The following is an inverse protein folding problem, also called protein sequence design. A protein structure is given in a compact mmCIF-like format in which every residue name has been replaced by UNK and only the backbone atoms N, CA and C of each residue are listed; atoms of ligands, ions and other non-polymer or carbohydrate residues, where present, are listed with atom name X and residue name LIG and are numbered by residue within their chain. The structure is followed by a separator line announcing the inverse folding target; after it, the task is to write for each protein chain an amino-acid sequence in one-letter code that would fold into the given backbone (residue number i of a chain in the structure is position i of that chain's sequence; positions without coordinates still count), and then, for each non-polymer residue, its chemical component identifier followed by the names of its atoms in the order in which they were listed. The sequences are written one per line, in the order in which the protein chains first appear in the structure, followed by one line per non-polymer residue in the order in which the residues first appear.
data_IF_065509001312
#
_entry.id   IF_065509001312
#
_cell.length_a   1.000
_cell.length_b   1.000
_cell.length_c   1.000
_cell.angle_alpha   90.00
_cell.angle_beta   90.00
_cell.angle_gamma   90.00
#
_symmetry.space_group_name_H-M   'P 1'
#
loop_
_entity.id
_entity.type
_entity.pdbx_description
1 polymer ?
#
# COMPACT_ATOMS: atom_id res chain seq x y z
N UNK A 1 20.78 21.96 -11.99
CA UNK A 1 20.85 20.27 -12.74
C UNK A 1 19.54 20.04 -13.61
N UNK A 2 18.03 20.50 -13.63
CA UNK A 2 17.58 20.81 -14.25
C UNK A 2 16.98 21.68 -15.24
N UNK A 3 17.76 22.91 -15.62
CA UNK A 3 17.63 23.83 -16.62
C UNK A 3 16.91 23.94 -17.94
N UNK A 4 17.20 22.70 -18.03
CA UNK A 4 16.80 22.10 -19.65
C UNK A 4 15.35 21.46 -19.73
N UNK A 5 14.52 21.23 -18.58
CA UNK A 5 13.48 20.62 -18.35
C UNK A 5 12.32 21.48 -18.30
N UNK A 6 11.31 21.85 -19.00
CA UNK A 6 10.56 22.91 -19.22
C UNK A 6 9.34 23.43 -17.63
N UNK A 7 9.62 22.71 -16.89
CA UNK A 7 8.91 22.29 -15.32
C UNK A 7 9.98 22.44 -14.28
N UNK A 8 9.20 22.60 -13.34
CA UNK A 8 10.04 22.31 -11.70
C UNK A 8 10.49 21.23 -11.76
N UNK A 9 11.31 21.12 -11.16
CA UNK A 9 12.17 19.58 -10.74
C UNK A 9 12.26 19.91 -8.61
N UNK A 10 11.43 19.61 -7.93
CA UNK A 10 11.68 19.33 -7.22
C UNK A 10 10.65 18.67 -5.84
N UNK A 11 10.73 18.59 -4.29
CA UNK A 11 9.91 18.24 -3.36
C UNK A 11 8.84 19.04 -3.13
N UNK A 12 8.49 20.30 -3.73
CA UNK A 12 6.98 20.54 -3.90
C UNK A 12 5.82 20.34 -4.62
N UNK A 13 6.03 19.27 -5.75
CA UNK A 13 5.27 18.38 -6.64
C UNK A 13 4.99 16.97 -5.86
N UNK A 14 5.92 16.71 -4.81
CA UNK A 14 5.39 15.16 -4.34
C UNK A 14 3.63 15.22 -3.63
N UNK A 15 3.35 14.40 -4.13
CA UNK A 15 1.64 13.93 -4.43
C UNK A 15 0.93 14.69 -5.19
N UNK A 16 1.77 15.92 -5.92
CA UNK A 16 0.59 16.33 -6.96
C UNK A 16 -0.70 15.35 -7.41
N UNK A 17 -1.63 15.69 -7.38
CA UNK A 17 -3.04 14.83 -8.15
C UNK A 17 -3.86 15.66 -8.77
N UNK A 18 -2.90 14.78 -10.53
CA UNK A 18 -3.33 15.02 -11.76
C UNK A 18 -5.25 14.56 -11.88
N UNK A 19 -6.12 15.56 -11.52
CA UNK A 19 -7.47 14.90 -12.25
C UNK A 19 -7.79 14.44 -13.95
N UNK A 20 -8.66 13.59 -13.95
CA UNK A 20 -9.07 13.25 -15.46
C UNK A 20 -9.42 14.71 -16.62
N UNK A 21 -10.00 15.55 -16.06
CA UNK A 21 -9.82 16.62 -16.63
C UNK A 21 -9.03 17.33 -16.83
N UNK A 22 -7.96 17.64 -15.95
CA UNK A 22 -6.57 18.07 -16.08
C UNK A 22 -5.50 17.71 -16.66
N UNK A 23 -5.61 16.34 -17.03
CA UNK A 23 -4.52 15.73 -17.55
C UNK A 23 -4.49 15.56 -18.97
N UNK A 24 -3.60 15.26 -19.90
CA UNK A 24 -3.09 15.66 -20.84
C UNK A 24 -2.77 13.77 -21.89
N UNK A 25 -2.23 12.72 -21.08
CA UNK A 25 -2.49 11.33 -21.18
C UNK A 25 -2.10 10.80 -20.07
N UNK A 26 -2.72 9.37 -19.94
CA UNK A 26 -2.86 8.82 -19.01
C UNK A 26 -1.81 7.10 -19.45
N UNK A 27 -0.78 7.12 -18.55
CA UNK A 27 -0.21 5.67 -19.54
C UNK A 27 0.15 4.91 -18.01
N UNK A 28 -0.39 3.60 -18.48
CA UNK A 28 -0.53 2.56 -17.18
C UNK A 28 -1.96 2.83 -16.77
N UNK A 29 -2.05 2.52 -15.32
CA UNK A 29 -3.65 2.55 -14.08
C UNK A 29 -4.17 1.42 -14.60
N UNK A 30 -5.08 1.54 -14.00
CA UNK A 30 -6.32 0.61 -13.56
C UNK A 30 -6.65 -0.37 -15.18
N UNK A 31 -6.86 0.44 -15.85
CA UNK A 31 -7.37 -0.48 -17.47
C UNK A 31 -6.71 -0.64 -18.44
N UNK A 32 -4.99 -0.77 -18.07
CA UNK A 32 -3.74 -1.24 -18.62
C UNK A 32 -3.65 -2.57 -18.06
N UNK A 33 -4.14 -3.76 -18.53
CA UNK A 33 -3.34 -5.49 -18.00
C UNK A 33 -1.81 -5.30 -17.98
N UNK A 34 -1.07 -5.01 -19.02
CA UNK A 34 0.29 -5.87 -18.83
C UNK A 34 0.94 -4.28 -18.57
N UNK A 35 1.63 -4.18 -17.53
CA UNK A 35 2.33 -2.82 -17.68
C UNK A 35 3.33 -3.03 -16.57
N UNK A 36 4.54 -2.80 -16.62
CA UNK A 36 5.70 -2.92 -15.27
C UNK A 36 6.45 -2.06 -15.36
N UNK A 37 7.31 -1.67 -13.95
CA UNK A 37 8.26 -0.87 -13.55
C UNK A 37 9.49 -1.77 -13.32
N UNK A 38 10.59 -1.83 -13.60
CA UNK A 38 11.53 -3.05 -13.46
C UNK A 38 12.81 -2.27 -13.18
N UNK A 39 13.31 -2.17 -11.94
CA UNK A 39 14.97 -2.82 -12.16
C UNK A 39 15.76 -3.59 -12.30
N UNK A 40 16.66 -3.55 -12.85
CA UNK A 40 18.04 -4.77 -13.03
C UNK A 40 19.48 -4.25 -12.62
N UNK A 41 20.09 -4.41 -11.94
CA UNK A 41 21.48 -5.26 -11.39
C UNK A 41 22.28 -5.42 -12.82
N UNK A 42 22.88 -4.63 -13.42
CA UNK A 42 23.83 -5.42 -14.78
C UNK A 42 25.29 -4.98 -14.40
N UNK A 43 26.26 -5.54 -14.91
CA UNK A 43 27.62 -5.65 -14.70
C UNK A 43 28.06 -4.59 -15.34
N UNK A 44 29.01 -4.02 -14.58
CA UNK A 44 29.73 -2.68 -15.43
C UNK A 44 29.91 -3.14 -17.04
N UNK A 45 29.87 -2.09 -17.99
CA UNK A 45 30.19 -2.34 -19.20
C UNK A 45 28.96 -2.75 -20.13
N UNK A 46 28.42 -3.71 -19.09
CA UNK A 46 26.87 -4.07 -20.71
C UNK A 46 26.00 -3.27 -20.79
N UNK A 47 26.08 -2.10 -20.01
CA UNK A 47 25.18 -0.99 -20.16
C UNK A 47 25.76 0.23 -20.43
N UNK A 48 24.95 1.32 -20.99
CA UNK A 48 25.39 2.86 -21.59
C UNK A 48 25.34 3.79 -20.78
N UNK A 49 26.25 4.14 -20.23
CA UNK A 49 25.61 5.39 -19.34
C UNK A 49 25.27 6.57 -19.64
N UNK A 50 23.82 7.32 -18.66
CA UNK A 50 23.44 8.44 -19.43
C UNK A 50 22.31 8.08 -20.56
N UNK A 51 22.03 6.75 -20.98
CA UNK A 51 21.30 6.70 -22.07
C UNK A 51 20.11 6.35 -21.66
N UNK A 52 18.94 6.99 -22.55
CA UNK A 52 17.54 7.31 -22.31
C UNK A 52 17.07 7.04 -23.65
N UNK A 53 16.18 5.36 -23.28
CA UNK A 53 15.27 5.06 -25.23
C UNK A 53 14.02 5.09 -24.74
N UNK A 54 13.34 5.65 -26.08
CA UNK A 54 11.94 5.60 -25.68
C UNK A 54 11.10 4.88 -27.13
N UNK A 55 10.33 3.66 -26.71
CA UNK A 55 9.90 2.62 -27.58
C UNK A 55 8.37 3.02 -27.80
N UNK A 56 8.11 3.05 -28.59
CA UNK A 56 6.45 3.39 -28.89
C UNK A 56 6.93 4.71 -29.01
N UNK A 57 5.39 5.43 -29.33
CA UNK A 57 5.06 6.95 -29.35
C UNK A 57 5.30 7.68 -27.75
N UNK A 58 6.37 8.87 -28.25
CA UNK A 58 6.44 9.95 -27.16
C UNK A 58 5.38 10.59 -26.89
N UNK A 59 5.43 11.59 -25.55
CA UNK A 59 4.77 12.48 -25.25
C UNK A 59 4.04 13.27 -26.35
N UNK A 60 4.90 13.66 -27.07
CA UNK A 60 4.84 14.40 -28.32
C UNK A 60 3.80 13.89 -29.48
N UNK A 61 3.85 12.88 -29.40
CA UNK A 61 2.90 11.98 -30.70
C UNK A 61 1.65 11.07 -29.92
N UNK A 62 1.51 11.95 -28.68
CA UNK A 62 0.13 11.37 -28.06
C UNK A 62 -0.62 12.20 -28.43
N UNK A 63 -2.12 11.39 -28.06
CA UNK A 63 -3.47 12.49 -28.36
C UNK A 63 -3.79 13.04 -26.94
N UNK A 64 -4.34 14.09 -26.46
CA UNK A 64 -4.49 14.56 -25.45
C UNK A 64 -5.99 13.75 -25.05
N UNK A 65 -6.21 13.11 -23.76
CA UNK A 65 -7.54 12.83 -22.85
C UNK A 65 -7.00 11.17 -23.45
N UNK A 66 -5.86 10.49 -24.18
CA UNK A 66 -6.04 9.58 -24.50
C UNK A 66 -5.32 8.92 -23.06
N UNK A 67 -5.17 7.04 -23.45
CA UNK A 67 -4.55 6.25 -22.15
C UNK A 67 -3.96 5.58 -23.38
N UNK A 68 -2.22 5.37 -22.98
CA UNK A 68 -1.11 4.09 -23.22
C UNK A 68 -0.89 3.11 -22.64
N UNK A 69 -0.07 1.99 -22.44
CA UNK A 69 0.45 1.53 -21.97
C UNK A 69 2.00 1.73 -21.19
N UNK A 70 2.00 0.94 -20.50
CA UNK A 70 3.98 1.85 -19.68
C UNK A 70 4.75 0.05 -19.90
N UNK A 71 5.51 0.17 -19.77
CA UNK A 71 6.49 -0.21 -19.25
C UNK A 71 7.69 0.80 -18.99
N UNK A 72 8.11 0.37 -17.64
CA UNK A 72 9.78 1.17 -17.06
C UNK A 72 11.22 -0.23 -17.45
N UNK A 73 11.88 0.45 -17.72
CA UNK A 73 12.65 -0.59 -17.44
C UNK A 73 14.48 0.03 -16.90
N UNK A 74 14.77 0.41 -15.78
CA UNK A 74 15.79 0.99 -15.19
C UNK A 74 16.75 -0.10 -14.97
N UNK A 75 17.89 -0.21 -15.63
CA UNK A 75 19.03 -0.61 -15.29
C UNK A 75 20.69 -0.13 -15.10
N UNK A 76 21.03 -0.91 -14.14
CA UNK A 76 21.82 0.15 -13.14
C UNK A 76 22.99 -0.96 -12.83
N UNK A 77 24.53 -0.21 -13.01
CA UNK A 77 25.33 -1.06 -13.08
C UNK A 77 26.87 -0.37 -11.56
N UNK A 78 27.24 -1.09 -11.21
CA UNK A 78 28.45 -0.77 -10.30
C UNK A 78 29.08 -1.49 -9.75
N UNK A 79 30.29 -1.51 -9.31
CA UNK A 79 31.22 -2.86 -8.68
C UNK A 79 30.80 -3.47 -7.43
N UNK A 80 30.13 -2.35 -6.70
CA UNK A 80 29.34 -2.95 -5.48
C UNK A 80 27.89 -2.84 -5.14
N UNK A 81 27.08 -3.10 -6.29
CA UNK A 81 26.11 -3.11 -6.90
C UNK A 81 25.20 -4.53 -6.35
N UNK A 82 24.42 -5.15 -5.77
CA UNK A 82 23.72 -6.26 -5.41
C UNK A 82 22.35 -6.42 -6.29
N UNK A 83 21.91 -7.25 -6.85
CA UNK A 83 20.52 -7.42 -6.85
C UNK A 83 19.12 -6.91 -6.00
N UNK A 84 19.51 -7.54 -4.38
CA UNK A 84 18.59 -7.18 -3.33
C UNK A 84 18.33 -5.35 -3.50
N UNK A 85 19.33 -4.38 -4.56
CA UNK A 85 18.88 -3.37 -4.17
C UNK A 85 17.78 -2.92 -5.46
N UNK A 86 17.19 -3.89 -5.75
CA UNK A 86 16.33 -3.21 -7.16
C UNK A 86 14.99 -2.82 -7.01
N UNK A 87 13.95 -3.54 -5.69
CA UNK A 87 13.30 -3.47 -5.54
C UNK A 87 13.19 -1.99 -4.91
N UNK A 88 14.32 -1.35 -3.83
CA UNK A 88 14.61 -0.13 -3.38
C UNK A 88 14.63 0.92 -4.21
N UNK A 89 14.94 0.63 -4.94
CA UNK A 89 15.41 1.41 -6.58
C UNK A 89 14.40 1.48 -7.07
N UNK A 90 13.37 0.74 -7.27
CA UNK A 90 11.83 0.61 -8.02
C UNK A 90 11.02 1.76 -6.88
N UNK A 91 10.77 1.62 -6.24
CA UNK A 91 10.58 2.21 -4.78
C UNK A 91 10.57 4.04 -5.22
N UNK A 92 12.34 4.15 -5.56
CA UNK A 92 12.76 5.68 -5.83
C UNK A 92 12.36 5.78 -7.19
N UNK A 93 12.18 5.60 -8.03
CA UNK A 93 11.34 5.72 -9.30
C UNK A 93 10.39 6.47 -8.98
N UNK A 94 9.45 5.61 -8.30
CA UNK A 94 7.97 6.33 -7.97
C UNK A 94 8.28 7.71 -7.26
N UNK A 95 9.37 7.81 -6.46
CA UNK A 95 9.70 9.29 -5.18
C UNK A 95 9.99 10.11 -6.30
N UNK A 96 11.21 10.20 -6.97
CA UNK A 96 11.99 10.67 -7.80
C UNK A 96 10.77 11.68 -8.82
N UNK A 97 10.37 10.81 -10.04
CA UNK A 97 9.50 10.98 -10.54
C UNK A 97 8.11 12.30 -10.42
N UNK A 98 7.17 12.10 -9.27
CA UNK A 98 6.57 12.84 -8.35
C UNK A 98 7.54 13.98 -8.15
N UNK A 99 8.80 14.20 -8.36
CA UNK A 99 9.32 15.82 -7.69
C UNK A 99 9.12 16.46 -9.40
N UNK A 100 8.19 15.80 -10.33
CA UNK A 100 8.43 16.93 -11.91
C UNK A 100 7.05 17.42 -11.72
N UNK A 101 6.81 18.31 -11.42
CA UNK A 101 5.54 19.70 -11.68
C UNK A 101 5.35 18.86 -12.83
N UNK A 102 3.70 19.07 -12.46
CA UNK A 102 2.45 18.18 -13.33
C UNK A 102 3.09 16.62 -14.19
N UNK A 103 3.78 15.92 -13.39
CA UNK A 103 3.29 14.59 -13.97
C UNK A 103 2.94 13.71 -12.27
N UNK A 104 2.07 12.87 -12.06
CA UNK A 104 1.78 11.90 -11.34
C UNK A 104 2.34 10.65 -11.44
N UNK A 105 2.96 10.12 -10.74
CA UNK A 105 3.26 8.87 -10.56
C UNK A 105 2.89 7.92 -9.48
N UNK A 106 1.99 6.74 -9.50
CA UNK A 106 1.51 6.04 -8.98
C UNK A 106 2.33 4.72 -9.01
N UNK A 107 2.83 3.96 -8.46
CA UNK A 107 3.80 2.69 -8.30
C UNK A 107 3.01 1.65 -6.40
N UNK A 108 2.78 0.61 -7.32
CA UNK A 108 2.55 -0.41 -6.39
C UNK A 108 2.79 -1.47 -6.73
N UNK A 109 4.03 -2.20 -7.36
CA UNK A 109 4.55 -2.75 -7.95
C UNK A 109 3.76 -3.67 -9.31
N UNK A 110 2.79 -4.30 -9.48
CA UNK A 110 1.80 -4.91 -10.21
C UNK A 110 1.05 -3.67 -11.04
N UNK A 111 0.81 -2.23 -10.27
CA UNK A 111 0.17 -0.86 -10.54
C UNK A 111 0.43 0.29 -10.96
N UNK A 112 1.30 0.62 -11.96
CA UNK A 112 2.21 1.73 -12.22
C UNK A 112 0.71 2.52 -13.00
N UNK A 113 0.62 3.63 -12.75
CA UNK A 113 -0.13 4.58 -13.23
C UNK A 113 0.41 5.75 -13.17
N UNK A 114 0.64 6.41 -14.48
CA UNK A 114 1.17 7.73 -14.91
C UNK A 114 0.08 8.66 -15.41
N UNK A 115 -0.02 9.96 -15.19
CA UNK A 115 -0.93 11.09 -15.81
C UNK A 115 0.27 12.29 -16.51
N UNK A 116 0.51 12.92 -17.01
CA UNK A 116 1.02 14.04 -17.25
C UNK A 116 -0.13 15.15 -17.44
N UNK A 117 0.18 16.32 -16.88
CA UNK A 117 -0.82 17.57 -16.63
C UNK A 117 -0.93 18.10 -18.10
N UNK A 118 -2.11 18.61 -18.56
CA UNK A 118 -2.28 19.56 -19.86
C UNK A 118 -1.15 20.84 -19.39
N UNK A 119 -1.05 21.64 -17.84
CA UNK A 119 -0.58 22.49 -17.73
C UNK A 119 1.42 22.60 -18.22
N UNK A 120 1.65 21.07 -17.69
CA UNK A 120 2.75 20.84 -17.90
C UNK A 120 3.49 20.53 -19.43
N UNK A 121 2.20 20.02 -20.34
CA UNK A 121 2.32 19.71 -21.62
C UNK A 121 3.13 21.20 -22.27
N UNK A 122 1.79 21.78 -22.21
CA UNK A 122 1.87 23.46 -22.71
C UNK A 122 2.92 24.21 -22.28
N UNK A 123 3.74 23.75 -21.00
CA UNK A 123 4.94 24.54 -20.83
C UNK A 123 5.94 23.78 -21.85
N UNK A 124 6.07 22.66 -22.18
CA UNK A 124 6.82 22.24 -23.46
C UNK A 124 7.16 20.93 -22.64
N UNK A 125 6.73 20.00 -21.45
CA UNK A 125 6.76 18.88 -21.22
C UNK A 125 6.29 17.85 -21.78
N UNK A 126 7.15 17.75 -23.48
CA UNK A 126 6.51 16.95 -24.59
C UNK A 126 7.29 15.15 -24.90
N UNK A 127 7.96 14.79 -23.43
CA UNK A 127 9.32 14.03 -23.89
C UNK A 127 9.04 12.99 -22.68
N UNK A 128 9.04 11.77 -22.46
CA UNK A 128 9.54 11.11 -21.53
C UNK A 128 10.78 11.09 -21.26
N UNK A 129 11.87 11.64 -22.00
CA UNK A 129 13.44 12.06 -21.60
C UNK A 129 13.72 12.71 -20.67
N UNK A 130 12.65 13.84 -20.28
CA UNK A 130 12.71 14.30 -19.16
C UNK A 130 12.67 14.02 -17.84
N UNK A 131 11.82 12.67 -17.37
CA UNK A 131 11.49 12.30 -16.72
C UNK A 131 12.95 10.80 -16.17
N UNK A 132 13.39 10.46 -17.71
CA UNK A 132 14.55 9.84 -17.68
C UNK A 132 15.78 10.19 -17.36
N UNK A 133 15.82 11.55 -17.66
CA UNK A 133 17.15 12.76 -16.84
C UNK A 133 17.11 12.86 -15.47
N UNK A 134 15.30 12.84 -14.73
CA UNK A 134 15.18 13.06 -13.25
C UNK A 134 16.26 12.03 -12.79
N UNK A 135 15.37 10.66 -13.47
CA UNK A 135 15.62 9.69 -12.74
C UNK A 135 17.16 9.33 -12.83
N UNK A 136 17.92 9.73 -13.84
CA UNK A 136 19.42 10.02 -13.84
C UNK A 136 20.04 10.61 -12.83
N UNK A 137 19.84 11.53 -12.94
CA UNK A 137 20.69 12.45 -11.94
C UNK A 137 20.16 12.24 -10.44
N UNK A 138 18.88 12.12 -9.90
CA UNK A 138 18.99 11.65 -8.55
C UNK A 138 19.45 10.50 -8.52
N UNK A 139 19.04 9.29 -8.88
CA UNK A 139 19.49 8.02 -8.71
C UNK A 139 20.93 8.14 -8.36
N UNK A 140 21.79 8.71 -9.27
CA UNK A 140 23.88 8.80 -9.36
C UNK A 140 23.30 10.04 -7.97
N UNK A 141 22.64 10.85 -7.65
CA UNK A 141 23.15 11.60 -6.67
C UNK A 141 22.73 10.97 -5.02
N UNK A 142 21.98 10.50 -4.92
CA UNK A 142 21.70 9.49 -3.92
C UNK A 142 22.20 7.80 -3.83
N UNK A 143 22.61 7.64 -4.65
CA UNK A 143 23.41 6.14 -4.74
C UNK A 143 24.81 6.34 -5.74
N UNK A 144 26.18 6.95 -5.06
CA UNK A 144 27.29 7.35 -6.02
C UNK A 144 27.78 6.02 -6.34
N UNK A 145 27.37 5.12 -5.62
CA UNK A 145 27.73 3.07 -5.99
C UNK A 145 27.10 2.94 -7.13
N UNK A 146 26.18 3.78 -8.11
CA UNK A 146 25.51 3.15 -9.24
C UNK A 146 26.82 4.24 -10.02
N UNK A 147 27.21 3.62 -10.49
CA UNK A 147 28.67 4.17 -12.03
C UNK A 147 27.97 4.24 -13.27
N UNK A 148 26.55 3.69 -13.66
CA UNK A 148 26.05 3.53 -14.90
C UNK A 148 24.35 3.31 -14.87
N UNK A 149 24.00 4.04 -15.45
CA UNK A 149 22.51 3.74 -15.74
C UNK A 149 22.03 4.22 -17.00
N UNK A 150 20.84 3.44 -17.10
CA UNK A 150 20.04 4.02 -18.66
C UNK A 150 18.87 3.14 -17.99
N UNK A 151 17.79 3.82 -18.99
CA UNK A 151 16.16 4.04 -18.69
C UNK A 151 15.36 3.89 -20.08
N UNK A 152 15.15 3.07 -20.12
CA UNK A 152 13.82 2.60 -21.67
C UNK A 152 12.34 2.56 -20.85
N UNK A 153 11.92 3.54 -21.28
CA UNK A 153 10.40 3.49 -21.31
C UNK A 153 9.76 2.85 -22.71
N UNK A 154 8.41 1.74 -22.11
CA UNK A 154 7.71 1.11 -23.40
C UNK A 154 6.25 1.55 -23.32
N UNK A 155 5.79 2.55 -24.36
CA UNK A 155 4.85 2.90 -24.46
C UNK A 155 3.88 2.50 -25.91
N UNK A 156 4.26 0.93 -26.33
CA UNK A 156 3.58 0.81 -27.23
C UNK A 156 2.99 -1.06 -26.79
N UNK A 157 1.87 -1.35 -27.00
CA UNK A 157 1.91 -3.04 -26.51
C UNK A 157 2.33 -4.23 -27.15
N UNK A 158 2.82 -4.15 -28.02
CA UNK A 158 3.82 -5.35 -28.48
C UNK A 158 4.80 -5.65 -27.67
N UNK A 159 5.78 -4.45 -27.59
CA UNK A 159 7.08 -4.05 -26.84
C UNK A 159 7.05 -4.23 -25.24
N UNK A 160 5.70 -4.06 -24.64
CA UNK A 160 5.27 -4.35 -23.43
C UNK A 160 5.06 -5.34 -23.12
N UNK A 161 4.28 -6.81 -24.05
CA UNK A 161 3.86 -7.98 -23.88
C UNK A 161 4.90 -8.63 -24.27
N UNK A 162 6.04 -8.63 -24.81
CA UNK A 162 7.27 -8.89 -25.23
C UNK A 162 8.20 -9.33 -24.20
N UNK A 163 8.08 -8.47 -22.94
CA UNK A 163 8.81 -7.80 -21.64
C UNK A 163 7.99 -8.30 -20.40
N UNK A 164 6.99 -8.55 -20.44
CA UNK A 164 6.05 -8.31 -19.67
C UNK A 164 6.17 -9.96 -18.99
N UNK A 165 6.48 -11.13 -19.32
CA UNK A 165 6.62 -12.10 -18.78
C UNK A 165 8.36 -12.15 -18.15
N UNK A 166 8.82 -11.60 -18.44
CA UNK A 166 10.30 -11.54 -18.01
C UNK A 166 10.54 -10.30 -16.61
N UNK A 167 9.66 -8.91 -17.12
CA UNK A 167 9.38 -8.51 -15.41
C UNK A 167 8.46 -9.26 -14.45
N UNK A 168 7.62 -10.09 -14.51
CA UNK A 168 6.68 -10.85 -14.03
C UNK A 168 7.62 -11.92 -13.13
N UNK A 169 8.59 -12.50 -14.06
CA UNK A 169 9.22 -13.47 -13.66
C UNK A 169 10.26 -13.41 -12.87
N UNK A 170 10.88 -11.96 -12.89
CA UNK A 170 11.80 -10.93 -11.99
C UNK A 170 11.37 -11.15 -10.59
N UNK A 171 9.61 -10.42 -10.77
CA UNK A 171 9.34 -10.23 -9.37
C UNK A 171 8.84 -11.41 -8.68
N UNK A 172 8.63 -12.80 -9.19
CA UNK A 172 8.34 -14.12 -8.50
C UNK A 172 9.56 -14.47 -7.91
N UNK A 173 10.78 -14.97 -8.93
CA UNK A 173 11.97 -14.87 -8.26
C UNK A 173 12.39 -14.65 -6.77
N UNK A 174 12.25 -13.08 -6.85
CA UNK A 174 12.77 -11.78 -5.48
C UNK A 174 11.65 -12.71 -4.35
N UNK A 175 10.16 -12.66 -4.67
CA UNK A 175 9.05 -12.96 -3.63
C UNK A 175 9.47 -14.23 -3.19
N UNK A 176 9.49 -15.24 -4.35
CA UNK A 176 9.65 -16.96 -3.80
C UNK A 176 11.04 -16.83 -3.02
N UNK A 177 11.95 -16.40 -2.92
CA UNK A 177 13.30 -16.06 -2.71
C UNK A 177 13.15 -15.74 -0.71
N UNK A 178 11.94 -14.86 -0.87
CA UNK A 178 12.24 -13.95 0.86
C UNK A 178 11.18 -14.68 1.49
N UNK A 179 10.43 -15.83 0.68
CA UNK A 179 9.30 -16.51 1.22
C UNK A 179 10.10 -17.85 1.90
N UNK A 180 10.92 -18.19 1.53
CA UNK A 180 12.27 -19.06 2.37
C UNK A 180 12.72 -18.93 3.45
N UNK A 181 12.71 -17.30 3.90
CA UNK A 181 12.78 -16.90 5.43
C UNK A 181 12.25 -16.71 6.69
N UNK A 182 11.86 -17.39 7.70
CA UNK A 182 10.91 -16.37 8.60
C UNK A 182 11.73 -15.83 9.05
N UNK A 183 10.99 -14.77 10.25
CA UNK A 183 11.17 -13.83 11.42
C UNK A 183 11.82 -14.81 12.30
N UNK A 184 11.87 -15.88 12.41
CA UNK A 184 12.38 -16.92 13.94
C UNK A 184 13.98 -16.72 13.30
N UNK A 185 14.62 -17.00 12.11
CA UNK A 185 15.68 -17.11 11.27
C UNK A 185 16.16 -15.23 11.50
N UNK A 186 15.97 -14.50 11.80
CA UNK A 186 16.96 -13.34 12.05
C UNK A 186 16.86 -12.69 12.58
N UNK A 187 17.57 -12.01 13.18
CA UNK A 187 17.88 -10.96 14.66
C UNK A 187 17.50 -9.49 14.33
N UNK A 188 17.82 -9.36 13.02
CA UNK A 188 17.54 -7.52 12.54
C UNK A 188 16.11 -7.79 11.90
N UNK A 189 15.27 -6.81 11.81
CA UNK A 189 14.18 -6.40 10.59
C UNK A 189 15.04 -5.21 10.57
N UNK A 190 13.80 -4.66 9.34
CA UNK A 190 14.28 -3.01 8.84
C UNK A 190 13.19 -2.49 8.51
N UNK A 191 13.44 -1.29 8.82
CA UNK A 191 12.44 0.12 8.66
C UNK A 191 12.39 0.55 7.70
N UNK A 192 11.81 1.18 6.87
CA UNK A 192 11.66 1.87 6.37
C UNK A 192 10.66 3.64 6.60
N UNK A 193 11.37 4.44 5.82
CA UNK A 193 11.01 5.69 6.42
C UNK A 193 10.68 6.61 4.90
N UNK A 194 10.99 5.88 3.78
CA UNK A 194 10.59 6.79 2.62
C UNK A 194 9.30 7.47 2.33
N UNK A 195 8.13 6.96 3.02
CA UNK A 195 6.92 7.52 2.83
C UNK A 195 6.63 8.55 3.89
N UNK A 196 8.11 8.96 4.53
CA UNK A 196 7.34 9.65 5.99
C UNK A 196 7.26 11.25 5.19
N UNK A 197 7.66 11.36 3.71
CA UNK A 197 6.97 12.96 3.34
C UNK A 197 5.37 13.04 3.03
N UNK A 198 4.65 11.75 3.11
CA UNK A 198 3.34 12.04 3.25
C UNK A 198 2.65 11.62 4.19
N UNK A 199 3.57 10.64 5.45
CA UNK A 199 2.61 10.08 6.29
C UNK A 199 4.15 10.51 7.60
N UNK A 200 3.95 11.45 8.21
CA UNK A 200 5.33 11.55 9.09
C UNK A 200 5.36 10.60 10.23
N UNK A 201 4.59 10.20 10.89
CA UNK A 201 4.58 9.16 11.63
C UNK A 201 4.89 8.03 11.50
N UNK A 202 4.77 7.37 9.80
CA UNK A 202 4.49 6.25 9.25
C UNK A 202 6.32 5.75 9.71
N UNK A 203 6.44 5.03 10.24
CA UNK A 203 7.01 3.65 10.04
C UNK A 203 7.39 2.36 9.81
N UNK A 204 7.36 1.77 8.24
CA UNK A 204 6.83 0.67 8.22
C UNK A 204 8.34 -0.52 8.50
N UNK A 205 7.93 -1.19 8.92
CA UNK A 205 8.69 -2.46 9.65
C UNK A 205 8.65 -3.51 8.25
N UNK A 206 9.59 -4.20 8.00
CA UNK A 206 9.93 -5.40 6.98
C UNK A 206 10.78 -6.28 8.19
N UNK A 207 9.61 -7.41 8.04
CA UNK A 207 10.41 -8.70 8.11
C UNK A 207 10.03 -9.98 7.17
N UNK A 208 11.36 -11.21 6.83
CA UNK A 208 11.17 -11.99 6.08
C UNK A 208 9.51 -12.20 5.91
N UNK A 209 8.51 -12.40 6.73
CA UNK A 209 7.06 -12.69 6.35
C UNK A 209 6.30 -11.68 6.20
N UNK A 210 6.78 -10.35 6.20
CA UNK A 210 6.12 -9.22 6.26
C UNK A 210 7.37 -8.14 5.16
N UNK A 211 6.57 -8.00 3.95
CA UNK A 211 7.31 -6.93 2.77
C UNK A 211 6.44 -5.82 3.38
N UNK A 212 7.28 -4.58 3.13
CA UNK A 212 6.61 -3.28 3.13
C UNK A 212 5.44 -3.21 2.52
N UNK A 213 4.41 -2.53 3.25
CA UNK A 213 2.77 -2.86 2.78
C UNK A 213 2.92 -2.23 1.12
N UNK A 214 4.19 -1.26 0.57
CA UNK A 214 3.76 -1.18 -1.03
C UNK A 214 3.68 -2.21 -1.73
N UNK A 215 4.69 -3.66 -1.01
CA UNK A 215 5.17 -4.30 -1.66
C UNK A 215 6.32 -4.92 -2.64
N UNK A 216 6.69 -3.14 -2.69
CA UNK A 216 8.06 -3.19 -3.72
C UNK A 216 9.47 -3.78 -2.39
N UNK A 217 9.28 -3.81 -1.35
CA UNK A 217 10.33 -3.58 -0.73
C UNK A 217 10.33 -5.13 0.58
N UNK A 218 10.87 -6.43 0.31
CA UNK A 218 10.93 -7.22 0.99
C UNK A 218 12.34 -7.05 1.87
N UNK A 219 12.79 -8.31 2.72
CA UNK A 219 13.47 -8.17 3.91
C UNK A 219 14.79 -7.82 3.69
N UNK A 220 15.62 -8.53 2.29
CA UNK A 220 16.07 -8.73 1.60
C UNK A 220 16.84 -7.51 0.72
N UNK A 221 16.22 -6.83 0.11
CA UNK A 221 16.27 -5.39 0.00
C UNK A 221 16.31 -3.98 0.77
N UNK A 222 15.69 -4.83 2.35
CA UNK A 222 15.48 -3.51 3.30
C UNK A 222 17.75 -3.94 3.77
N UNK A 223 17.68 -5.55 3.89
CA UNK A 223 19.43 -5.66 3.98
C UNK A 223 20.46 -5.15 3.13
N UNK A 224 19.95 -4.97 1.82
CA UNK A 224 20.92 -4.55 1.15
C UNK A 224 21.02 -2.83 1.09
N UNK A 225 20.22 -1.85 0.93
CA UNK A 225 19.60 -0.99 1.39
C UNK A 225 20.17 0.02 2.38
N UNK A 226 20.43 -1.10 3.79
CA UNK A 226 20.77 -0.64 4.85
C UNK A 226 22.33 -0.57 5.26
N UNK A 227 22.97 -1.68 4.41
CA UNK A 227 24.28 -1.88 4.27
C UNK A 227 24.71 -0.68 3.20
N UNK A 228 24.12 -0.24 2.08
CA UNK A 228 24.76 0.63 1.07
C UNK A 228 24.50 2.01 1.54
N UNK A 229 23.68 2.30 1.93
CA UNK A 229 23.20 3.57 3.00
C UNK A 229 22.77 3.66 3.89
N UNK A 230 24.10 3.46 4.62
CA UNK A 230 23.94 3.21 6.91
C UNK A 230 23.32 4.19 6.95
N UNK A 231 22.90 5.65 6.44
CA UNK A 231 22.39 6.83 7.16
C UNK A 231 20.85 6.97 6.36
N UNK A 232 20.84 6.02 5.38
CA UNK A 232 19.25 6.39 4.60
C UNK A 232 18.03 6.38 5.32
N UNK A 233 16.99 6.28 4.36
CA UNK A 233 15.60 5.81 5.30
C UNK A 233 15.33 4.52 5.33
N UNK A 234 16.17 3.61 4.57
CA UNK A 234 16.15 2.21 4.94
C UNK A 234 17.03 1.58 5.87
N UNK A 235 16.91 1.23 7.74
CA UNK A 235 17.79 1.35 8.65
C UNK A 235 17.65 -0.17 9.30
N UNK A 236 18.43 -0.82 9.61
CA UNK A 236 17.91 -1.86 10.77
C UNK A 236 18.05 -1.77 12.11
N UNK A 237 16.38 -2.76 12.45
CA UNK A 237 15.85 -2.76 13.57
C UNK A 237 16.19 -3.83 14.33
N UNK A 238 17.17 -4.09 15.33
CA UNK A 238 17.23 -5.08 16.36
C UNK A 238 15.88 -5.46 16.87
N UNK A 239 15.50 -6.78 16.51
CA UNK A 239 14.27 -7.30 17.06
C UNK A 239 14.10 -7.28 18.86
N UNK A 240 15.64 -7.32 19.36
CA UNK A 240 15.06 -7.28 21.15
C UNK A 240 14.26 -8.58 21.23
N UNK A 241 14.10 -8.05 22.65
CA UNK A 241 13.11 -9.29 23.37
C UNK A 241 11.20 -9.25 22.60
N UNK A 242 11.10 -10.72 21.92
CA UNK A 242 9.62 -11.08 22.09
C UNK A 242 8.94 -10.53 23.12
N UNK A 243 7.53 -9.27 22.80
CA UNK A 243 6.99 -9.12 23.94
C UNK A 243 5.43 -10.03 24.03
N UNK A 244 5.09 -10.35 22.78
CA UNK A 244 3.84 -10.88 22.49
C UNK A 244 4.15 -11.37 20.88
N UNK A 245 4.60 -12.88 20.84
CA UNK A 245 5.02 -13.86 19.59
C UNK A 245 3.85 -13.89 19.32
N UNK A 246 2.23 -14.09 19.43
CA UNK A 246 1.28 -14.45 18.31
C UNK A 246 1.01 -12.66 17.64
N UNK A 247 1.16 -11.76 18.68
CA UNK A 247 0.67 -10.38 17.75
C UNK A 247 1.67 -10.04 17.17
N UNK A 248 3.25 -10.39 17.31
CA UNK A 248 4.41 -10.06 16.22
C UNK A 248 4.79 -8.98 17.27
N UNK A 249 4.59 -8.68 18.81
CA UNK A 249 5.07 -7.44 19.50
C UNK A 249 6.50 -7.89 19.92
N UNK A 250 7.84 -6.53 19.39
CA UNK A 250 9.06 -6.67 19.80
C UNK A 250 9.74 -5.41 20.07
N UNK A 251 10.29 -5.74 20.86
CA UNK A 251 10.52 -4.22 21.75
C UNK A 251 11.73 -3.32 20.83
N UNK A 252 12.79 -3.88 20.26
CA UNK A 252 13.50 -3.08 19.18
C UNK A 252 12.13 -2.25 18.17
N UNK A 253 11.14 -3.18 17.45
CA UNK A 253 10.09 -2.41 16.62
C UNK A 253 9.52 -1.13 18.07
N UNK A 254 9.19 -1.70 18.82
CA UNK A 254 8.57 -0.44 19.55
C UNK A 254 9.21 0.49 19.99
N UNK A 255 10.55 0.50 20.32
CA UNK A 255 11.74 1.24 20.54
C UNK A 255 11.72 2.70 19.31
N UNK A 256 12.38 1.57 18.05
CA UNK A 256 12.47 2.16 16.47
C UNK A 256 11.43 3.03 16.19
N UNK A 257 9.94 2.65 15.79
CA UNK A 257 8.78 3.49 15.79
C UNK A 257 8.61 4.79 17.06
N UNK A 258 9.00 4.58 18.06
CA UNK A 258 8.49 5.70 19.10
C UNK A 258 9.22 6.62 18.12
N UNK A 259 10.84 6.29 18.12
CA UNK A 259 12.19 7.48 17.92
C UNK A 259 11.79 7.79 16.58
N UNK A 260 11.34 7.01 15.66
CA UNK A 260 11.13 7.39 14.32
C UNK A 260 9.83 8.80 13.69
N UNK A 261 8.71 8.00 14.46
CA UNK A 261 7.50 8.49 14.77
C UNK A 261 7.03 10.16 15.49
N UNK A 262 8.48 10.56 16.32
CA UNK A 262 8.27 11.70 17.26
C UNK A 262 7.48 11.00 18.72
N UNK A 263 7.61 9.69 18.79
CA UNK A 263 6.37 9.30 20.05
C UNK A 263 5.22 8.89 19.53
N UNK A 264 4.11 9.57 18.60
CA UNK A 264 3.54 9.15 18.20
C UNK A 264 2.66 7.52 18.08
N UNK A 265 3.65 6.75 17.93
CA UNK A 265 3.56 5.46 17.97
C UNK A 265 4.87 4.62 18.63
N UNK A 266 4.28 4.44 19.53
CA UNK A 266 4.43 3.41 20.58
C UNK A 266 5.06 2.07 21.23
N UNK A 267 4.01 1.89 20.34
CA UNK A 267 3.74 -0.18 20.50
C UNK A 267 3.69 -0.57 18.96
N UNK A 268 4.22 -1.96 18.38
CA UNK A 268 3.24 -2.63 17.09
C UNK A 268 2.83 -3.36 17.31
N UNK A 269 1.62 -4.29 17.39
CA UNK A 269 1.40 -5.51 16.17
C UNK A 269 1.68 -5.85 15.10
N UNK A 270 2.97 -6.21 14.52
CA UNK A 270 2.82 -7.11 13.50
C UNK A 270 1.72 -8.03 12.57
N UNK A 271 0.64 -8.58 13.36
CA UNK A 271 0.43 -10.20 12.82
C UNK A 271 -1.03 -9.80 13.22
N UNK A 272 -1.36 -8.31 13.71
CA UNK A 272 -2.85 -8.03 14.24
C UNK A 272 -2.95 -7.04 13.68
N UNK A 273 -4.51 -6.60 13.02
CA UNK A 273 -5.24 -5.34 13.00
C UNK A 273 -5.86 -4.62 13.62
N UNK A 274 -5.73 -5.06 15.18
CA UNK A 274 -6.79 -4.51 16.72
C UNK A 274 -5.63 -3.84 17.52
N UNK A 275 -5.97 -3.28 17.98
CA UNK A 275 -5.18 -2.56 19.46
C UNK A 275 -4.17 -1.16 18.51
N UNK A 276 -2.93 -1.98 18.42
CA UNK A 276 -1.84 -1.21 17.99
C UNK A 276 -1.39 -1.67 16.79
N UNK A 277 -2.28 -1.78 15.78
CA UNK A 277 -2.15 -2.32 14.17
C UNK A 277 -0.89 -1.78 13.39
N UNK A 278 -0.22 -2.27 12.33
CA UNK A 278 1.19 -1.29 12.32
C UNK A 278 0.52 -0.31 11.36
N UNK A 279 1.13 0.81 11.29
CA UNK A 279 0.80 1.90 10.57
C UNK A 279 1.00 2.17 8.48
N UNK A 280 0.00 2.97 8.45
CA UNK A 280 0.04 2.55 6.91
C UNK A 280 0.16 4.33 6.30
N UNK A 281 1.25 3.84 5.26
CA UNK A 281 1.09 5.63 4.48
C UNK A 281 0.12 5.80 3.20
N UNK A 282 -0.41 5.05 2.64
CA UNK A 282 -1.22 4.91 2.07
C UNK A 282 -0.80 4.35 0.32
N UNK A 283 0.37 4.29 0.72
CA UNK A 283 0.98 3.71 -0.73
C UNK A 283 1.23 1.80 -0.19
N UNK A 284 -0.39 1.31 -0.43
CA UNK A 284 0.09 -0.03 0.36
C UNK A 284 -0.58 -0.89 -0.88
N UNK A 285 -0.40 -1.94 -1.11
CA UNK A 285 -1.08 -2.85 -2.63
C UNK A 285 -2.69 -2.76 -1.95
N UNK A 286 -2.92 -3.54 -1.14
CA UNK A 286 -4.13 -3.49 -0.56
C UNK A 286 -4.59 -3.22 0.72
N UNK A 287 -5.90 -3.48 1.41
CA UNK A 287 -6.72 -2.93 2.53
C UNK A 287 -7.01 -3.98 2.98
N UNK A 288 -6.43 -4.88 4.15
CA UNK A 288 -7.85 -5.39 4.71
C UNK A 288 -8.56 -4.94 5.97
N UNK A 289 -10.00 -4.87 5.97
CA UNK A 289 -10.83 -4.30 6.62
C UNK A 289 -11.85 -5.08 7.44
N UNK A 290 -12.19 -4.49 8.77
CA UNK A 290 -12.81 -5.58 9.48
C UNK A 290 -14.34 -5.32 9.51
N UNK A 291 -15.40 -5.76 9.41
CA UNK A 291 -16.91 -6.25 8.95
C UNK A 291 -17.31 -6.70 10.12
N UNK A 292 -17.34 -5.54 11.36
CA UNK A 292 -17.71 -6.06 12.32
C UNK A 292 -19.54 -7.17 12.00
N UNK A 293 -20.87 -7.20 11.34
CA UNK A 293 -21.61 -7.54 11.46
C UNK A 293 -21.09 -9.07 11.16
N UNK A 294 -20.26 -9.30 10.89
CA UNK A 294 -19.72 -10.84 10.43
C UNK A 294 -18.48 -11.32 11.28
N UNK A 295 -18.14 -10.45 12.20
CA UNK A 295 -16.96 -10.41 12.83
C UNK A 295 -15.22 -10.77 12.34
N UNK A 296 -15.05 -10.53 11.00
CA UNK A 296 -14.91 -10.91 9.94
C UNK A 296 -14.04 -9.77 9.12
N UNK A 297 -13.07 -10.13 8.45
CA UNK A 297 -12.33 -9.33 7.20
C UNK A 297 -12.51 -9.32 5.84
N UNK A 298 -12.83 -8.35 5.08
CA UNK A 298 -12.78 -8.11 3.83
C UNK A 298 -10.81 -7.92 3.43
N UNK A 299 -10.89 -8.07 1.89
CA UNK A 299 -9.54 -7.81 1.44
C UNK A 299 -10.18 -7.14 0.46
N UNK A 300 -9.39 -5.90 0.01
CA UNK A 300 -9.25 -5.22 -1.35
C UNK A 300 -8.44 -4.93 -1.87
N UNK A 301 -7.63 -5.39 -2.97
CA UNK A 301 -6.53 -4.85 -3.63
C UNK A 301 -6.39 -3.43 -4.05
N UNK A 302 -5.76 -2.26 -4.48
CA UNK A 302 -5.79 -1.14 -5.14
C UNK A 302 -5.98 -1.30 -6.59
N UNK A 303 -6.65 -0.81 -7.35
CA UNK A 303 -7.18 -0.94 -8.66
C UNK A 303 -8.88 -1.48 -8.82
N UNK A 304 -8.95 -2.01 -7.56
CA UNK A 304 -10.14 -2.90 -7.37
C UNK A 304 -11.56 -1.26 -7.88
N UNK A 305 -12.48 -1.51 -9.10
CA UNK A 305 -13.16 -0.47 -9.23
C UNK A 305 -14.80 -0.34 -8.75
N UNK A 306 -15.05 -1.63 -8.43
CA UNK A 306 -16.54 -1.32 -7.38
C UNK A 306 -16.28 -1.08 -5.74
N UNK A 307 -17.34 -1.65 -5.31
CA UNK A 307 -17.51 -1.04 -4.40
C UNK A 307 -17.71 -2.49 -3.16
N UNK A 308 -16.91 -2.57 -1.98
CA UNK A 308 -16.89 -3.65 -1.19
C UNK A 308 -18.38 -4.21 -1.01
N UNK A 309 -18.00 -4.97 -0.48
CA UNK A 309 -19.31 -5.59 0.75
C UNK A 309 -19.85 -5.18 1.68
N UNK A 310 -19.06 -4.24 2.12
CA UNK A 310 -19.50 -3.01 2.99
C UNK A 310 -20.16 -1.71 2.85
N UNK A 311 -20.01 -1.58 1.05
CA UNK A 311 -20.05 -0.43 0.50
C UNK A 311 -19.36 0.51 0.21
N UNK A 312 -18.46 0.65 0.56
CA UNK A 312 -17.08 1.70 0.38
C UNK A 312 -16.51 1.06 -0.55
N UNK A 313 -16.16 2.44 -1.60
CA UNK A 313 -15.23 2.59 -2.28
C UNK A 313 -13.54 2.12 -2.02
N UNK A 314 -12.65 1.62 -2.46
CA UNK A 314 -11.29 1.56 -1.80
C UNK A 314 -10.88 2.98 -1.49
N UNK A 315 -10.99 3.82 -2.00
CA UNK A 315 -10.21 5.23 -2.29
C UNK A 315 -10.87 5.71 -0.75
N UNK A 316 -11.90 5.21 0.07
CA UNK A 316 -12.90 5.64 1.05
C UNK A 316 -12.11 5.30 1.66
N UNK A 317 -11.74 3.89 1.64
CA UNK A 317 -11.46 2.95 3.06
C UNK A 317 -9.84 3.47 3.08
N UNK A 318 -8.94 3.85 1.80
CA UNK A 318 -7.25 4.31 1.80
C UNK A 318 -7.50 5.44 2.32
N UNK A 319 -8.14 6.47 2.51
CA UNK A 319 -8.26 7.72 3.32
C UNK A 319 -8.33 7.94 4.58
N UNK A 320 -9.07 6.74 5.14
CA UNK A 320 -9.13 6.31 6.66
C UNK A 320 -7.98 5.66 6.77
N UNK A 321 -7.37 4.64 6.05
CA UNK A 321 -6.09 3.71 6.19
C UNK A 321 -4.78 4.69 6.67
N UNK A 322 -4.80 5.49 5.77
CA UNK A 322 -3.44 6.55 5.39
C UNK A 322 -2.88 7.62 6.61
N UNK A 323 -2.08 8.17 6.44
CA UNK A 323 -1.57 9.09 7.19
C UNK A 323 -0.78 9.11 8.21
N UNK A 324 -0.14 7.43 8.56
CA UNK A 324 0.69 7.18 9.38
C UNK A 324 0.24 6.99 10.49
N UNK A 325 -1.09 6.85 10.78
CA UNK A 325 -2.25 6.59 12.07
C UNK A 325 -2.29 4.69 11.89
N UNK A 326 -2.04 4.41 13.37
CA UNK A 326 -2.32 3.45 13.84
C UNK A 326 -4.25 3.24 13.66
N UNK A 327 -4.98 2.22 12.56
CA UNK A 327 -6.64 2.30 12.73
C UNK A 327 -7.28 0.89 13.06
N UNK A 328 -7.68 0.91 14.24
CA UNK A 328 -8.24 -0.39 14.60
C UNK A 328 -9.32 -1.00 13.24
N UNK A 329 -9.04 -2.29 12.97
CA UNK A 329 -9.88 -3.10 11.82
C UNK A 329 -9.10 -2.21 10.50
N UNK A 330 -8.64 -1.46 10.16
CA UNK A 330 -8.10 -1.55 9.01
C UNK A 330 -6.81 -1.90 9.12
N UNK A 331 -5.73 -2.73 7.79
CA UNK A 331 -5.07 -2.63 7.55
C UNK A 331 -4.29 -2.20 6.29
N UNK A 332 -3.06 -1.92 6.12
CA UNK A 332 -2.48 -1.45 4.91
C UNK A 332 -1.80 -2.40 4.69
N UNK A 333 -1.84 -3.41 3.32
CA UNK A 333 -1.25 -5.17 3.31
C UNK A 333 -0.61 -4.70 1.87
N UNK A 334 0.30 -5.49 2.01
CA UNK A 334 1.05 -6.51 0.46
C UNK A 334 0.50 -7.28 0.53
N UNK A 335 0.51 -7.60 -0.91
CA UNK A 335 0.26 -9.00 -2.06
C UNK A 335 1.31 -10.15 -0.75
N UNK A 336 2.45 -9.93 -0.83
CA UNK A 336 3.68 -10.58 0.05
C UNK A 336 3.03 -11.01 1.33
N UNK A 337 2.39 -9.82 1.78
CA UNK A 337 1.86 -10.25 3.16
C UNK A 337 0.75 -11.43 3.29
N UNK A 338 -0.46 -11.19 2.57
CA UNK A 338 -1.33 -12.16 2.43
C UNK A 338 -0.93 -13.30 1.91
N UNK A 339 0.37 -13.81 1.19
CA UNK A 339 0.92 -15.07 0.99
C UNK A 339 2.17 -15.64 2.33
N UNK A 340 2.15 -14.84 2.77
CA UNK A 340 2.58 -15.31 4.64
C UNK A 340 2.03 -16.05 5.52
N UNK A 341 1.95 -17.04 6.29
CA UNK A 341 1.60 -17.39 7.32
C UNK A 341 1.34 -16.79 8.33
N UNK A 342 2.27 -15.65 8.67
CA UNK A 342 1.56 -14.47 9.67
C UNK A 342 0.65 -13.11 9.13
N UNK A 343 -0.06 -13.56 7.81
CA UNK A 343 -1.16 -13.25 7.42
C UNK A 343 -1.97 -13.08 8.72
N UNK A 344 -2.35 -12.03 9.40
CA UNK A 344 -3.11 -11.45 10.36
C UNK A 344 -3.27 -12.91 11.12
N UNK A 345 -2.38 -13.19 11.75
CA UNK A 345 -2.63 -14.59 12.37
C UNK A 345 -3.14 -14.29 13.89
N UNK A 346 -2.29 -12.97 14.77
CA UNK A 346 -3.18 -12.94 15.57
C UNK A 346 -4.63 -12.81 15.86
N UNK A 347 -5.02 -12.26 14.89
CA UNK A 347 -6.48 -12.38 14.37
C UNK A 347 -7.33 -13.36 13.79
N UNK A 348 -6.91 -14.51 13.37
CA UNK A 348 -7.53 -15.87 12.87
C UNK A 348 -6.89 -15.80 11.69
N UNK A 349 -5.95 -15.13 10.88
CA UNK A 349 -5.55 -15.07 9.37
C UNK A 349 -7.25 -15.42 8.77
N UNK A 350 -6.40 -16.33 7.25
CA UNK A 350 -7.63 -16.66 6.48
C UNK A 350 -9.10 -17.73 7.21
N UNK A 351 -8.81 -17.93 8.03
CA UNK A 351 -9.71 -18.73 8.91
C UNK A 351 -10.91 -17.38 9.01
N UNK A 352 -11.30 -15.96 9.31
CA UNK A 352 -11.35 -14.89 9.67
C UNK A 352 -11.79 -14.10 8.33
N UNK A 353 -11.23 -14.49 7.53
CA UNK A 353 -11.49 -13.85 6.17
C UNK A 353 -12.75 -14.09 5.63
N UNK A 354 -13.41 -13.35 5.48
CA UNK A 354 -14.84 -13.38 5.22
C UNK A 354 -15.41 -13.26 3.07
N UNK A 355 -14.52 -12.19 3.29
CA UNK A 355 -14.53 -11.20 1.80
C UNK A 355 -13.91 -11.13 0.94
N UNK A 356 -13.36 -11.35 -0.60
CA UNK A 356 -12.57 -11.05 -1.44
C UNK A 356 -12.82 -11.01 -2.53
N UNK A 357 -12.57 -10.36 -3.17
CA UNK A 357 -12.69 -9.67 -5.13
C UNK A 357 -12.14 -11.23 -5.57
N UNK A 358 -13.08 -11.40 -6.62
CA UNK A 358 -12.92 -12.94 -7.41
C UNK A 358 -11.51 -13.06 -7.91
N UNK A 359 -11.31 -12.45 -8.46
CA UNK A 359 -9.48 -12.22 -9.25
C UNK A 359 -8.40 -12.34 -8.27
N UNK A 360 -8.54 -11.29 -6.83
CA UNK A 360 -7.54 -11.76 -6.03
C UNK A 360 -8.13 -13.34 -5.27
N UNK A 361 -9.22 -13.64 -5.36
CA UNK A 361 -9.18 -14.74 -4.57
C UNK A 361 -8.83 -15.92 -5.74
N UNK A 362 -8.71 -16.18 -7.15
CA UNK A 362 -8.42 -16.69 -7.58
C UNK A 362 -6.61 -16.30 -7.71
N UNK A 363 -6.17 -15.12 -7.55
CA UNK A 363 -4.60 -15.26 -7.98
C UNK A 363 -4.25 -15.71 -5.94
N UNK A 364 -4.75 -15.60 -5.48
CA UNK A 364 -4.53 -16.28 -4.14
C UNK A 364 -5.04 -18.00 -3.72
N UNK A 365 -5.30 -18.61 -4.50
CA UNK A 365 -5.45 -19.82 -4.35
C UNK A 365 -4.40 -20.59 -4.19
N UNK A 366 -3.47 -20.33 -3.76
CA UNK A 366 -2.19 -21.60 -3.71
C UNK A 366 -1.49 -21.16 -2.41
N UNK A 367 -2.18 -19.53 -2.08
CA UNK A 367 -1.88 -19.35 -0.19
C UNK A 367 -2.97 -19.69 0.35
N UNK A 368 -4.60 -19.44 -0.14
CA UNK A 368 -5.49 -19.37 0.76
C UNK A 368 -5.83 -21.35 1.21
N UNK A 369 -5.86 -21.64 2.41
CA UNK A 369 -6.28 -23.31 2.85
C UNK A 369 -7.20 -23.10 2.05
N UNK A 370 -6.63 -24.58 1.24
CA UNK A 370 -7.94 -25.10 0.29
C UNK A 370 -9.46 -25.28 0.64
N UNK A 371 -9.27 -25.89 2.26
CA UNK A 371 -11.05 -25.81 3.00
C UNK A 371 -11.64 -24.93 3.27
N UNK A 372 -10.97 -23.45 2.89
CA UNK A 372 -11.38 -22.13 3.43
C UNK A 372 -11.53 -21.57 1.93
N UNK A 373 -10.93 -22.02 0.70
CA UNK A 373 -11.38 -21.11 -0.58
C UNK A 373 -12.20 -21.30 -0.87
N UNK A 374 -13.35 -22.14 -0.98
CA UNK A 374 -14.95 -22.28 -1.06
C UNK A 374 -16.00 -21.49 -0.23
N UNK A 375 -15.67 -21.24 1.02
CA UNK A 375 -15.77 -20.44 1.76
C UNK A 375 -15.96 -19.06 2.33
N UNK A 376 -14.63 -18.26 1.93
CA UNK A 376 -14.78 -17.14 1.63
C UNK A 376 -15.79 -16.33 -0.21
N UNK A 377 -16.52 -15.77 1.23
CA UNK A 377 -17.34 -14.86 -0.25
C UNK A 377 -16.61 -13.72 -1.66
N UNK A 378 -16.83 -14.07 -2.32
CA UNK A 378 -16.54 -12.99 -3.67
C UNK A 378 -17.84 -11.87 -3.83
N UNK A 379 -17.30 -10.79 -4.87
CA UNK A 379 -18.59 -9.94 -5.36
C UNK A 379 -19.48 -10.75 -6.30
N UNK A 380 -19.31 -12.16 -6.67
CA UNK A 380 -20.00 -12.59 -7.47
C UNK A 380 -21.08 -13.49 -6.91
N UNK A 381 -21.00 -13.71 -5.44
CA UNK A 381 -21.13 -14.79 -4.80
C UNK A 381 -22.48 -13.35 -3.79
N UNK A 382 -22.17 -12.32 -3.80
CA UNK A 382 -22.66 -11.63 -2.28
C UNK A 382 -22.25 -10.14 -2.57
N UNK A 383 -23.11 -9.17 -2.22
CA UNK A 383 -23.35 -7.35 -2.71
C UNK A 383 -23.03 -6.62 -1.51
N UNK A 384 -24.04 -7.61 -0.57
CA UNK A 384 -24.43 -6.73 1.12
C UNK A 384 -23.81 -7.59 2.40
N UNK A 385 -23.80 -7.13 3.25
CA UNK A 385 -23.12 -7.34 4.44
C UNK A 385 -24.44 -8.49 4.96
N UNK A 386 -25.31 -8.43 4.69
CA UNK A 386 -26.35 -9.13 4.92
C UNK A 386 -26.53 -10.68 3.97
N UNK A 387 -26.21 -10.83 3.21
CA UNK A 387 -26.19 -11.68 1.83
C UNK A 387 -24.53 -12.26 2.44
N UNK A 388 -23.54 -11.56 2.87
CA UNK A 388 -22.59 -11.99 3.30
C UNK A 388 -22.72 -13.35 4.52
N UNK A 389 -23.62 -12.78 5.65
CA UNK A 389 -23.34 -13.75 6.35
C UNK A 389 -24.17 -14.60 6.40
N UNK A 390 -25.36 -14.80 5.66
CA UNK A 390 -25.90 -16.22 4.91
C UNK A 390 -24.94 -16.67 3.97
N UNK A 391 -24.49 -16.31 3.44
CA UNK A 391 -23.66 -16.93 2.65
C UNK A 391 -22.42 -17.87 3.60
N UNK A 392 -21.87 -16.83 4.44
CA UNK A 392 -20.98 -17.71 5.57
C UNK A 392 -21.54 -18.86 6.61
N UNK A 393 -22.74 -18.25 6.78
CA UNK A 393 -23.57 -19.72 7.05
C UNK A 393 -24.18 -20.83 6.66
N UNK A 394 -24.41 -20.61 5.16
CA UNK A 394 -24.37 -21.69 4.19
C UNK A 394 -23.47 -22.69 3.83
N UNK A 395 -21.96 -21.93 3.74
CA UNK A 395 -20.93 -22.52 3.47
C UNK A 395 -19.70 -23.00 4.87
N UNK A 396 -20.85 -23.10 6.09
CA UNK A 396 -19.92 -22.98 7.41
C UNK A 396 -18.37 -22.93 7.40
N UNK A 397 -18.33 -21.41 7.43
CA UNK A 397 -17.53 -20.81 7.40
C UNK A 397 -16.70 -20.74 8.85
N UNK A 398 -15.61 -21.04 9.71
CA UNK A 398 -15.03 -21.75 11.11
C UNK A 398 -15.27 -19.88 11.08
N UNK A 399 -15.50 -18.60 10.84
CA UNK A 399 -15.85 -17.54 11.66
C UNK A 399 -17.35 -17.89 12.38
N UNK A 400 -18.09 -17.91 12.27
CA UNK A 400 -19.48 -19.00 12.51
C UNK A 400 -19.35 -19.48 14.20
N UNK A 401 -17.70 -19.97 14.74
CA UNK A 401 -18.28 -19.79 16.20
C UNK A 401 -17.96 -18.65 16.99
N UNK A 402 -17.56 -17.65 16.06
CA UNK A 402 -17.37 -16.14 17.19
C UNK A 402 -18.28 -15.66 17.20
N UNK A 403 -19.88 -15.97 16.10
CA UNK A 403 -21.01 -15.57 16.35
C UNK A 403 -21.67 -16.07 17.32
N UNK A 404 -21.50 -17.33 17.90
CA UNK A 404 -21.82 -18.40 18.68
C UNK A 404 -21.52 -17.69 19.60
N UNK A 405 -19.77 -17.56 20.31
CA UNK A 405 -19.95 -16.95 21.56
C UNK A 405 -19.85 -16.14 22.19
N UNK A 406 -20.71 -14.47 21.15
CA UNK A 406 -21.14 -13.87 21.38
C UNK A 406 -22.79 -13.55 22.20
N UNK A 407 -23.34 -15.06 21.34
CA UNK A 407 -24.51 -15.24 21.93
C UNK A 407 -25.00 -15.96 23.06
N UNK A 408 -23.66 -16.51 23.47
CA UNK A 408 -23.33 -17.13 24.61
C UNK A 408 -22.92 -16.78 25.79
N UNK A 409 -22.25 -15.58 25.97
CA UNK A 409 -22.11 -14.36 27.07
C UNK A 409 -23.45 -14.17 27.30
N UNK A 410 -24.02 -14.55 28.83
CA UNK A 410 -24.93 -14.38 29.46
C UNK A 410 -24.71 -12.73 29.77
N UNK A 411 -25.50 -11.45 29.48
CA UNK A 411 -25.87 -10.32 29.81
C UNK A 411 -26.45 -10.11 31.15
N UNK A 412 -25.42 -9.91 31.96
CA UNK A 412 -26.01 -9.37 33.38
C UNK A 412 -26.52 -8.59 33.51
N UNK A 413 -28.05 -8.20 33.26
CA UNK A 413 -29.18 -7.02 33.39
C UNK A 413 -29.03 -6.00 33.02
N UNK A 414 -29.81 -5.73 31.75
CA UNK A 414 -30.73 -4.64 31.40
C UNK A 414 -32.16 -5.33 30.86
N UNK A 415 -33.17 -5.37 30.99
CA UNK A 415 -34.19 -5.50 30.30
C UNK A 415 -34.67 -4.08 29.55
N UNK A 416 -34.29 -4.47 27.83
CA UNK A 416 -34.34 -3.68 27.10
C UNK A 416 -34.11 -4.11 25.83
N UNK A 417 -35.25 -3.85 25.02
CA UNK A 417 -35.28 -4.27 23.33
C UNK A 417 -33.61 -4.10 22.65
N UNK A 418 -32.62 -5.16 22.08
CA UNK A 418 -32.05 -4.89 21.20
C UNK A 418 -32.36 -4.49 19.55
N UNK A 419 -31.93 -2.97 19.50
CA UNK A 419 -32.22 -2.52 17.81
C UNK A 419 -30.87 -2.66 17.28
N UNK A 420 -30.84 -3.41 15.49
CA UNK A 420 -29.47 -3.43 15.05
C UNK A 420 -29.61 -2.37 13.91
N UNK A 421 -28.82 -1.97 14.05
CA UNK A 421 -29.06 -0.34 12.82
C UNK A 421 -28.59 -0.74 11.95
N UNK A 422 -29.21 -1.21 10.75
CA UNK A 422 -28.64 -1.44 9.36
C UNK A 422 -27.94 0.29 8.81
N UNK A 423 -26.68 -0.07 8.40
CA UNK A 423 -26.24 1.62 7.62
C UNK A 423 -26.99 2.43 6.62
N UNK A 424 -27.35 3.74 6.99
CA UNK A 424 -28.18 4.44 5.76
C UNK A 424 -27.54 5.82 6.06
N UNK A 425 -27.73 6.30 7.20
CA UNK A 425 -28.05 7.71 7.54
C UNK A 425 -27.07 8.43 8.38
N UNK A 426 -25.95 8.33 8.26
CA UNK A 426 -25.01 9.29 8.82
C UNK A 426 -24.80 10.48 7.46
N UNK A 427 -25.04 11.34 7.66
CA UNK A 427 -24.55 12.66 7.29
C UNK A 427 -23.00 12.91 7.51
N UNK A 428 -22.43 13.21 6.13
CA UNK A 428 -21.25 13.35 6.25
C UNK A 428 -21.01 14.66 5.95
N UNK A 429 -20.47 15.38 7.45
CA UNK A 429 -19.86 16.45 7.92
C UNK A 429 -18.69 16.97 7.39
N UNK A 430 -18.07 17.60 6.77
CA UNK A 430 -17.10 18.19 6.26
C UNK A 430 -16.45 19.04 7.95
N UNK A 431 -15.90 18.11 9.06
CA UNK A 431 -15.45 18.77 9.87
C UNK A 431 -14.90 17.77 11.12
N UNK A 432 -14.43 16.15 11.35
CA UNK A 432 -13.97 15.69 11.50
C UNK A 432 -14.33 15.28 12.82
N UNK A 433 -15.40 14.97 13.51
CA UNK A 433 -15.31 14.56 15.20
C UNK A 433 -14.84 13.40 15.14
N UNK A 434 -14.25 12.60 16.57
CA UNK A 434 -14.02 11.03 16.65
C UNK A 434 -15.27 11.33 17.91
N UNK A 435 -15.86 9.99 18.01
CA UNK A 435 -16.57 9.42 19.31
C UNK A 435 -15.65 8.00 19.27
N UNK A 436 -15.17 8.09 20.53
CA UNK A 436 -14.56 7.09 21.00
C UNK A 436 -15.21 6.20 22.04
N UNK A 437 -15.97 5.14 21.44
CA UNK A 437 -16.35 4.37 22.83
C UNK A 437 -15.66 3.40 23.08
N UNK A 438 -14.87 3.16 24.63
CA UNK A 438 -13.95 2.21 25.13
C UNK A 438 -15.09 1.39 26.07
N UNK A 439 -14.91 0.16 25.98
CA UNK A 439 -16.08 -0.74 26.52
C UNK A 439 -17.40 -0.85 27.16
N UNK A 440 -17.97 -0.28 25.62
CA UNK A 440 -19.30 0.44 25.72
C UNK A 440 -20.26 0.00 24.80
N UNK A 441 -21.29 -0.98 25.02
CA UNK A 441 -22.38 -1.03 24.45
C UNK A 441 -23.68 -0.19 24.25
N UNK A 442 -23.45 0.85 23.23
CA UNK A 442 -24.87 1.70 23.24
C UNK A 442 -25.98 1.10 22.60
N UNK A 443 -27.04 1.24 23.18
CA UNK A 443 -28.56 1.10 22.96
C UNK A 443 -29.33 2.06 22.66
N UNK A 444 -29.71 2.53 21.72
CA UNK A 444 -30.49 3.91 22.08
C UNK A 444 -31.98 3.44 20.50
N UNK A 445 -32.66 4.50 20.87
CA UNK A 445 -33.54 4.39 20.03
C UNK A 445 -33.81 5.70 18.61
N UNK A 446 -32.84 6.54 19.35
CA UNK A 446 -32.39 7.22 18.34
C UNK A 446 -30.97 7.91 19.04
N UNK A 447 -30.31 8.53 18.05
CA UNK A 447 -28.79 9.22 19.07
C UNK A 447 -29.21 10.65 17.88
N UNK A 448 -28.68 11.55 18.98
CA UNK A 448 -28.81 13.11 18.33
C UNK A 448 -27.58 13.63 18.41
N UNK A 449 -26.64 14.01 17.69
CA UNK A 449 -25.64 14.83 17.69
C UNK A 449 -25.92 16.30 17.91
N UNK A 450 -25.36 17.19 18.16
CA UNK A 450 -25.67 18.23 18.36
C UNK A 450 -24.18 19.15 18.66
N UNK A 451 -23.61 20.23 17.39
CA UNK A 451 -22.49 20.66 18.05
C UNK A 451 -22.65 21.79 19.31
N UNK A 452 -21.46 21.32 19.79
CA UNK A 452 -21.56 22.41 21.09
C UNK A 452 -21.35 23.63 20.66
N UNK A 453 -21.92 24.70 20.84
CA UNK A 453 -21.79 26.20 20.67
C UNK A 453 -20.58 26.46 21.76
N UNK A 454 -19.23 27.10 20.74
CA UNK A 454 -18.60 27.82 22.23
C UNK A 454 -19.50 29.05 22.62
N UNK A 455 -19.15 28.72 24.41
CA UNK A 455 -20.02 29.77 25.03
C UNK A 455 -19.33 31.09 24.50
N UNK A 456 -20.15 32.06 24.39
CA UNK A 456 -19.64 33.55 23.84
C UNK A 456 -18.67 33.73 25.25
N UNK A 457 -17.36 34.66 25.56
CA UNK A 457 -17.21 34.86 26.62
C UNK A 457 -17.35 36.42 26.49
N UNK A 458 -18.50 35.88 28.14
CA UNK A 458 -19.28 36.54 28.73
C UNK A 458 -18.51 38.12 29.13
N UNK A 459 -19.40 39.18 28.54
CA UNK A 459 -18.89 40.79 28.99
C UNK A 459 -19.05 41.03 30.00
N UNK A 460 -17.91 40.97 30.93
CA UNK A 460 -17.97 41.33 32.17
C UNK A 460 -18.39 42.60 32.43
N UNK A 461 -19.03 42.91 33.65
CA UNK A 461 -19.35 44.02 34.33
C UNK A 461 -17.92 44.41 35.58
#
# INVERSE_FOLDING_TARGET
MFEDIPVDVGLVHVGERIRKNDMYVELGGPSVQEKFELVKVRKPGEIRDGTITITGPDLADMEEGMKYPLGILVEIAGPELEEDIEGVIERRIHEYTNYIEGFMHLNQRYDIWVRVAKKAYAKGFTTLGYVGKVLIALLKNELPIIEQIQVTFFTDKETISARYAEAMAAYEARDARARGLTDDDVDVFYGCALCQSFAPSHVCVITPQRYANCGAISWFDGRAAARIDPKGPIFPISKGECLEPVKGEYSGINESAKKRSLGTVHRIYLYSAFAFPHTSCGCFEGIAFYIPEVEGFGIVMRGYKDVTVNGLPFSTMADSTAGGRQVDGFHGISLEYMRSPKFLAADGGYARVAWIPYDLREQMREFIPADLFSRIATEKDVKTVSELRDFLSSHAHPIMERWKAEESEPVEGTNGAVQVFSGGDFPIMAGGFKIVFKNARITADRVIIEPIQPKKPGAGV
#
